data_IF_046164769430
#
_entry.id   IF_046164769430
#
_cell.length_a   1.000
_cell.length_b   1.000
_cell.length_c   1.000
_cell.angle_alpha   90.00
_cell.angle_beta   90.00
_cell.angle_gamma   90.00
#
_symmetry.space_group_name_H-M   'P 1'
#
loop_
_entity.id
_entity.type
_entity.pdbx_description
1 polymer ?
#
# COMPACT_ATOMS: atom_id res chain seq x y z
N UNK A 1 -17.93 -7.22 15.42
CA UNK A 1 -19.42 -7.64 14.73
C UNK A 1 -20.11 -8.69 15.23
N UNK A 2 -20.77 -8.53 16.26
CA UNK A 2 -21.23 -9.87 16.40
C UNK A 2 -22.21 -10.80 15.71
N UNK A 3 -21.29 -12.04 15.18
CA UNK A 3 -22.02 -12.54 14.14
C UNK A 3 -23.14 -13.37 15.13
N UNK A 4 -24.73 -13.86 14.88
CA UNK A 4 -25.06 -14.65 15.78
C UNK A 4 -25.87 -15.38 15.06
N UNK A 5 -25.91 -17.01 14.44
CA UNK A 5 -26.83 -17.50 14.42
C UNK A 5 -27.71 -18.14 15.20
N UNK A 6 -29.00 -18.78 14.80
CA UNK A 6 -30.18 -19.52 15.67
C UNK A 6 -30.71 -20.23 14.70
N UNK A 7 -29.98 -22.12 15.65
CA UNK A 7 -31.59 -22.99 14.77
C UNK A 7 -32.53 -23.14 14.70
N UNK A 8 -33.48 -22.58 14.04
CA UNK A 8 -34.52 -22.18 14.51
C UNK A 8 -35.53 -23.58 15.15
N UNK A 9 -35.25 -24.59 14.49
CA UNK A 9 -35.53 -25.99 14.24
C UNK A 9 -34.42 -27.37 13.86
N UNK A 10 -34.30 -28.04 14.67
CA UNK A 10 -33.59 -29.26 13.83
C UNK A 10 -34.77 -30.92 14.03
N UNK A 11 -35.10 -31.12 12.55
CA UNK A 11 -35.53 -32.62 13.16
C UNK A 11 -34.31 -33.92 13.44
N UNK A 12 -34.83 -34.89 15.01
CA UNK A 12 -33.57 -35.42 15.48
C UNK A 12 -33.78 -37.05 15.14
N UNK A 13 -33.45 -37.39 14.79
CA UNK A 13 -33.46 -39.02 14.49
C UNK A 13 -33.36 -39.33 16.43
N UNK A 14 -34.47 -40.37 16.31
CA UNK A 14 -34.84 -41.34 18.12
C UNK A 14 -33.40 -41.60 18.63
N UNK A 15 -32.85 -40.87 19.05
CA UNK A 15 -31.01 -41.70 19.45
C UNK A 15 -31.54 -41.96 21.18
N UNK A 16 -32.16 -43.15 22.06
CA UNK A 16 -32.17 -43.12 22.85
C UNK A 16 -30.95 -43.17 23.87
N UNK A 17 -30.91 -41.84 24.85
CA UNK A 17 -29.29 -41.23 25.58
C UNK A 17 -28.81 -40.65 24.91
N UNK A 18 -28.86 -40.37 23.51
CA UNK A 18 -27.93 -39.18 23.34
C UNK A 18 -28.09 -37.94 23.70
N UNK A 19 -27.39 -36.98 23.91
CA UNK A 19 -27.23 -35.76 24.80
C UNK A 19 -26.90 -34.88 23.82
N UNK A 20 -26.26 -35.27 22.50
CA UNK A 20 -25.82 -34.68 21.25
C UNK A 20 -26.65 -34.89 20.13
N UNK A 21 -26.83 -33.47 18.96
CA UNK A 21 -27.15 -33.78 17.44
C UNK A 21 -26.23 -32.97 16.70
N UNK A 22 -26.42 -33.35 15.64
CA UNK A 22 -25.77 -32.84 14.53
C UNK A 22 -26.66 -32.09 13.64
N UNK A 23 -25.98 -30.69 13.64
CA UNK A 23 -26.33 -30.02 12.44
C UNK A 23 -25.37 -28.97 11.40
N UNK A 24 -26.46 -28.69 10.15
CA UNK A 24 -25.68 -28.22 8.97
C UNK A 24 -25.85 -26.62 8.81
N UNK A 25 -24.70 -26.09 8.54
CA UNK A 25 -25.64 -24.61 8.24
C UNK A 25 -24.90 -24.24 7.07
N UNK A 26 -25.97 -23.80 5.92
CA UNK A 26 -24.86 -23.24 4.54
C UNK A 26 -25.31 -21.66 5.34
N UNK A 27 -23.50 -21.25 4.49
CA UNK A 27 -23.42 -20.20 4.56
C UNK A 27 -23.00 -19.70 2.87
N UNK A 28 -23.54 -18.53 2.50
CA UNK A 28 -23.96 -18.29 0.96
C UNK A 28 -22.31 -16.99 1.37
N UNK A 29 -21.25 -17.20 0.49
CA UNK A 29 -20.31 -15.98 0.49
C UNK A 29 -20.99 -15.31 -0.68
N UNK A 30 -21.21 -14.01 -0.66
CA UNK A 30 -21.57 -13.37 -1.80
C UNK A 30 -20.40 -13.03 -2.92
N UNK A 31 -18.76 -12.64 -1.88
CA UNK A 31 -17.74 -12.81 -2.66
C UNK A 31 -16.83 -14.31 -2.77
N UNK A 32 -16.58 -15.11 -3.66
CA UNK A 32 -16.28 -16.41 -3.18
C UNK A 32 -14.40 -16.27 -2.77
N UNK A 33 -13.78 -15.07 -3.04
CA UNK A 33 -12.73 -15.45 -2.59
C UNK A 33 -12.60 -15.30 -1.29
N UNK A 34 -11.68 -16.62 -0.49
CA UNK A 34 -10.69 -16.25 0.72
C UNK A 34 -9.68 -15.42 1.04
N UNK A 35 -10.06 -14.39 1.91
CA UNK A 35 -8.88 -13.41 1.94
C UNK A 35 -8.02 -14.02 2.96
N UNK A 36 -6.33 -13.50 2.66
CA UNK A 36 -5.60 -14.09 3.33
C UNK A 36 -5.41 -12.24 4.41
N UNK A 37 -4.30 -12.83 5.20
CA UNK A 37 -4.11 -11.71 6.09
C UNK A 37 -3.57 -10.32 5.08
N UNK A 38 -3.67 -9.09 6.10
CA UNK A 38 -3.06 -7.88 5.23
C UNK A 38 -1.46 -7.62 4.72
N UNK A 39 -1.29 -7.00 3.93
CA UNK A 39 0.09 -6.94 3.81
C UNK A 39 0.00 -5.17 3.58
N UNK A 40 1.10 -4.64 4.08
CA UNK A 40 1.40 -3.59 3.52
C UNK A 40 3.19 -2.93 3.72
N UNK A 41 2.87 -2.16 2.64
CA UNK A 41 4.51 -1.50 2.38
C UNK A 41 4.51 0.11 1.95
N UNK A 42 5.81 0.70 2.46
CA UNK A 42 6.03 1.90 2.44
C UNK A 42 7.44 2.41 2.14
N UNK A 43 7.19 3.07 1.18
CA UNK A 43 8.57 4.37 1.20
C UNK A 43 8.06 5.59 1.38
N UNK A 44 9.09 6.43 1.50
CA UNK A 44 8.83 8.14 1.39
C UNK A 44 8.95 8.49 0.08
N UNK A 45 9.60 9.47 0.23
CA UNK A 45 9.26 10.23 -1.44
C UNK A 45 10.86 10.44 -1.79
N UNK A 46 11.13 10.62 -3.57
CA UNK A 46 12.02 10.64 -4.04
C UNK A 46 12.95 11.47 -3.17
N UNK A 47 14.15 11.07 -3.46
CA UNK A 47 14.93 11.91 -2.55
C UNK A 47 16.28 11.57 -3.42
N UNK A 48 16.78 12.82 -4.06
CA UNK A 48 17.99 13.26 -4.70
C UNK A 48 19.52 12.81 -3.86
N UNK A 49 19.81 11.83 -4.37
CA UNK A 49 21.33 11.31 -3.82
C UNK A 49 22.33 13.10 -4.08
N UNK A 50 23.05 12.76 -2.94
CA UNK A 50 24.54 13.50 -3.24
C UNK A 50 25.57 12.91 -4.36
N UNK A 51 26.46 13.78 -4.14
CA UNK A 51 27.56 13.41 -5.55
C UNK A 51 29.22 13.60 -5.36
N UNK A 52 29.94 13.11 -5.69
CA UNK A 52 31.41 13.16 -5.65
C UNK A 52 31.68 14.90 -5.43
N UNK A 53 32.77 14.53 -4.69
CA UNK A 53 32.77 15.95 -3.71
C UNK A 53 33.72 16.32 -4.53
N UNK A 54 33.99 17.58 -4.64
CA UNK A 54 35.16 18.68 -5.45
C UNK A 54 35.28 19.63 -4.27
N UNK A 55 37.05 19.87 -4.20
CA UNK A 55 38.33 18.88 -4.89
C UNK A 55 38.40 17.54 -4.35
N UNK A 56 39.11 16.73 -4.95
CA UNK A 56 38.93 14.93 -4.55
C UNK A 56 39.49 15.02 -3.20
N UNK A 57 39.65 14.07 -2.20
CA UNK A 57 39.72 13.82 -0.61
C UNK A 57 39.46 15.18 0.27
N UNK A 58 38.54 16.23 -0.48
CA UNK A 58 37.94 17.05 0.83
C UNK A 58 36.81 16.31 1.73
N UNK A 59 36.86 16.57 3.18
CA UNK A 59 35.86 15.86 4.01
C UNK A 59 34.68 16.69 4.23
N UNK A 60 33.58 16.12 3.68
CA UNK A 60 32.55 17.53 3.81
C UNK A 60 31.87 17.41 5.56
N UNK A 61 32.63 17.01 6.22
CA UNK A 61 32.11 17.62 7.34
C UNK A 61 32.82 18.18 8.24
N UNK A 62 34.36 18.70 7.46
CA UNK A 62 35.53 19.81 7.87
C UNK A 62 35.60 20.06 7.11
N UNK A 63 35.45 20.37 5.57
CA UNK A 63 35.86 21.06 4.77
C UNK A 63 36.86 21.08 4.23
N UNK A 64 38.25 20.33 4.99
CA UNK A 64 39.69 20.29 4.54
C UNK A 64 40.09 18.96 4.11
N UNK A 65 41.28 19.43 2.74
CA UNK A 65 41.56 17.94 1.91
C UNK A 65 42.73 17.35 2.78
N UNK A 66 42.14 15.95 2.82
CA UNK A 66 43.51 15.45 2.90
C UNK A 66 44.31 14.71 1.85
N UNK A 67 45.58 15.09 1.87
CA UNK A 67 46.55 14.79 0.85
C UNK A 67 47.18 13.63 1.70
N UNK A 68 46.98 13.19 2.57
CA UNK A 68 47.42 11.90 3.22
C UNK A 68 46.61 10.37 3.03
N UNK A 69 45.52 10.77 3.10
CA UNK A 69 44.63 9.28 2.64
C UNK A 69 43.61 10.18 1.70
N UNK A 70 43.14 10.51 0.76
CA UNK A 70 42.58 10.91 0.19
C UNK A 70 41.32 9.80 -0.27
N UNK A 71 39.85 10.25 -0.06
CA UNK A 71 39.04 9.52 0.07
C UNK A 71 37.84 10.09 -0.96
N UNK A 72 36.69 8.95 -1.29
CA UNK A 72 35.93 9.50 -2.72
C UNK A 72 34.73 9.64 -1.72
N UNK A 73 34.32 10.96 -1.56
CA UNK A 73 33.03 11.40 -0.87
C UNK A 73 32.08 11.44 -2.15
N UNK A 74 31.22 10.18 -2.26
CA UNK A 74 29.75 10.84 -3.17
C UNK A 74 29.17 11.37 -2.44
N UNK A 75 28.78 11.40 -1.42
CA UNK A 75 27.23 12.01 -0.89
C UNK A 75 26.85 11.06 -0.18
N UNK A 76 25.56 11.79 0.19
CA UNK A 76 24.63 10.64 1.18
C UNK A 76 23.78 10.06 0.02
N UNK A 77 23.45 8.69 -0.09
CA UNK A 77 22.66 7.96 -0.95
C UNK A 77 21.46 9.10 -1.17
N UNK A 78 20.93 8.55 -2.69
CA UNK A 78 19.26 9.22 -2.75
C UNK A 78 18.35 8.11 -2.18
N UNK A 79 17.09 8.64 -2.04
CA UNK A 79 15.83 7.73 -2.61
C UNK A 79 15.68 7.48 -3.88
N UNK A 80 15.25 6.38 -4.13
CA UNK A 80 14.05 6.28 -5.59
C UNK A 80 12.68 6.77 -5.10
N UNK A 81 12.24 6.36 -3.85
CA UNK A 81 10.65 6.75 -3.69
C UNK A 81 9.67 5.37 -3.91
N UNK A 82 10.33 4.33 -4.46
CA UNK A 82 10.33 2.73 -4.41
C UNK A 82 10.34 1.62 -3.82
N UNK A 83 8.77 0.76 -3.82
CA UNK A 83 8.84 -0.46 -2.88
C UNK A 83 7.84 -1.33 -3.85
N UNK A 84 8.80 -2.28 -3.58
CA UNK A 84 8.54 -3.22 -4.47
C UNK A 84 7.62 -4.16 -2.93
N UNK A 85 6.70 -4.98 -3.79
CA UNK A 85 5.86 -6.38 -3.07
C UNK A 85 5.31 -7.08 -4.42
N UNK A 86 4.80 -7.97 -3.47
CA UNK A 86 4.47 -9.68 -4.18
C UNK A 86 3.15 -10.34 -3.57
N UNK A 87 2.47 -10.24 -4.64
CA UNK A 87 1.53 -10.93 -4.14
C UNK A 87 1.67 -12.51 -3.74
N UNK A 88 1.05 -12.99 -3.24
CA UNK A 88 2.02 -14.11 -2.15
C UNK A 88 0.15 -14.90 -2.50
N UNK A 89 -0.86 -14.42 -2.91
CA UNK A 89 -1.91 -15.34 -3.14
C UNK A 89 -2.43 -16.43 -3.92
N UNK A 90 -3.64 -16.99 -3.83
CA UNK A 90 -3.46 -17.33 -5.46
C UNK A 90 -4.47 -17.07 -6.28
N UNK A 91 -4.84 -15.41 -5.76
CA UNK A 91 -5.85 -14.39 -6.77
C UNK A 91 -5.41 -14.03 -6.96
N UNK A 92 -5.72 -12.57 -7.96
CA UNK A 92 -5.68 -11.55 -8.50
C UNK A 92 -6.41 -10.36 -6.79
N UNK A 93 -5.02 -9.66 -7.04
CA UNK A 93 -5.59 -8.67 -5.69
C UNK A 93 -5.69 -7.25 -6.21
N UNK A 94 -6.23 -6.75 -5.51
CA UNK A 94 -6.56 -5.21 -6.04
C UNK A 94 -5.96 -4.35 -4.72
N UNK A 95 -5.09 -3.35 -4.62
CA UNK A 95 -4.56 -2.80 -3.06
C UNK A 95 -5.22 -1.60 -2.65
N UNK A 96 -4.74 -1.00 -1.76
CA UNK A 96 -5.00 0.32 -1.25
C UNK A 96 -4.15 0.94 -1.42
N UNK A 97 -4.24 2.29 -1.76
CA UNK A 97 -2.99 3.32 -1.39
C UNK A 97 -3.06 4.21 -0.62
N UNK A 98 -2.21 4.54 0.50
CA UNK A 98 -2.10 5.41 1.15
C UNK A 98 -0.88 6.24 0.64
N UNK A 99 -1.30 7.89 1.16
CA UNK A 99 -0.34 8.84 1.69
C UNK A 99 -0.51 9.65 2.26
N UNK A 100 0.53 10.49 3.48
CA UNK A 100 0.42 11.22 4.82
C UNK A 100 0.55 12.44 3.73
N UNK A 101 0.25 13.42 4.55
CA UNK A 101 0.32 14.79 4.45
C UNK A 101 2.13 15.23 4.70
N UNK A 102 2.42 16.00 4.00
CA UNK A 102 3.81 16.80 3.62
C UNK A 102 4.17 17.00 2.11
N UNK A 103 2.66 16.79 1.51
CA UNK A 103 2.84 17.14 0.13
C UNK A 103 2.16 18.30 -0.57
N UNK A 104 2.87 19.30 -1.55
CA UNK A 104 2.65 20.98 -1.31
C UNK A 104 1.26 20.61 -3.26
N UNK A 105 1.43 19.89 -3.74
CA UNK A 105 0.45 19.71 -5.08
C UNK A 105 -0.44 18.27 -5.08
N UNK A 106 -0.03 17.38 -3.72
CA UNK A 106 -0.57 16.29 -4.29
C UNK A 106 0.32 15.28 -4.73
N UNK A 107 0.02 13.95 -5.41
CA UNK A 107 1.20 13.25 -5.70
C UNK A 107 0.78 11.93 -6.97
N UNK A 108 1.71 11.76 -7.17
CA UNK A 108 1.41 10.61 -8.16
C UNK A 108 2.44 9.03 -7.91
N UNK A 109 1.26 8.49 -7.65
CA UNK A 109 1.94 6.77 -7.80
C UNK A 109 1.65 6.00 -9.01
N UNK A 110 3.18 5.45 -9.54
CA UNK A 110 3.01 4.70 -10.60
C UNK A 110 3.55 3.15 -10.71
N UNK A 111 2.70 2.44 -11.23
CA UNK A 111 3.54 1.21 -10.63
C UNK A 111 4.53 0.96 -12.15
N UNK A 112 5.75 0.52 -11.81
CA UNK A 112 6.99 0.62 -12.65
C UNK A 112 6.72 -0.39 -13.74
N UNK A 113 6.16 -1.69 -13.04
CA UNK A 113 6.15 -2.72 -13.89
C UNK A 113 5.12 -2.78 -15.11
N UNK A 114 3.66 -1.91 -14.66
CA UNK A 114 3.11 -1.96 -15.89
C UNK A 114 3.23 -0.78 -16.80
N UNK A 115 3.53 0.53 -15.87
CA UNK A 115 3.50 1.46 -16.57
C UNK A 115 2.16 2.24 -16.07
N UNK A 116 0.96 1.53 -15.25
CA UNK A 116 -0.16 2.46 -15.01
C UNK A 116 0.04 3.38 -13.80
N UNK A 117 -0.67 4.63 -13.96
CA UNK A 117 -0.52 5.89 -12.96
C UNK A 117 -1.42 6.27 -12.37
N UNK A 118 -1.71 6.63 -11.24
CA UNK A 118 -2.97 6.83 -9.94
C UNK A 118 -2.47 8.75 -9.70
N UNK A 119 -2.83 8.86 -10.00
CA UNK A 119 -2.46 10.53 -9.75
C UNK A 119 -3.84 11.15 -9.13
N UNK A 120 -3.49 12.00 -7.85
CA UNK A 120 -4.21 12.51 -7.22
C UNK A 120 -3.79 14.31 -7.14
N UNK A 121 -4.53 14.99 -6.96
CA UNK A 121 -4.56 16.55 -7.28
C UNK A 121 -4.87 17.39 -6.22
N UNK A 122 -4.43 17.17 -4.79
CA UNK A 122 -5.01 18.10 -4.02
C UNK A 122 -3.65 18.30 -2.19
N UNK A 123 -3.66 18.99 -2.16
CA UNK A 123 -3.07 19.42 -1.11
C UNK A 123 -3.41 18.28 -0.06
N UNK A 124 -3.08 18.05 0.94
CA UNK A 124 -3.19 17.14 2.08
C UNK A 124 -3.09 17.91 2.88
N UNK A 125 -4.20 18.77 4.22
CA UNK A 125 -3.81 18.87 5.69
C UNK A 125 -2.87 18.42 6.50
N UNK A 126 -1.87 19.29 7.09
CA UNK A 126 -1.12 18.96 7.80
C UNK A 126 -1.44 17.64 8.74
N UNK A 127 -0.95 16.48 8.81
CA UNK A 127 -1.87 15.25 10.00
C UNK A 127 -2.63 14.38 9.31
N UNK A 128 -3.23 14.94 7.99
CA UNK A 128 -3.74 13.86 7.29
C UNK A 128 -3.15 12.96 6.54
N UNK A 129 -4.20 11.84 5.91
CA UNK A 129 -3.54 10.94 5.49
C UNK A 129 -4.80 10.97 4.43
N UNK A 130 -4.53 10.58 2.72
CA UNK A 130 -5.68 10.32 1.71
C UNK A 130 -5.46 8.81 1.84
N UNK A 131 -6.79 8.29 1.48
CA UNK A 131 -6.84 6.87 1.42
C UNK A 131 -7.77 6.36 -0.14
N UNK A 132 -6.99 5.40 -0.72
CA UNK A 132 -7.62 5.46 -2.28
C UNK A 132 -7.81 3.77 -2.55
N UNK A 133 -8.88 3.61 -2.69
CA UNK A 133 -9.11 2.26 -3.10
C UNK A 133 -9.20 1.66 -4.56
N UNK A 134 -8.51 1.08 -5.24
CA UNK A 134 -8.02 1.08 -6.39
C UNK A 134 -9.32 0.23 -6.93
N UNK A 135 -9.81 -0.71 -6.49
CA UNK A 135 -11.08 -1.91 -6.84
C UNK A 135 -12.17 -0.80 -6.93
N UNK A 136 -12.41 0.31 -6.42
CA UNK A 136 -13.53 0.65 -6.65
C UNK A 136 -13.41 2.49 -6.78
N UNK A 137 -12.33 2.91 -7.19
CA UNK A 137 -11.87 3.99 -7.40
C UNK A 137 -12.08 5.39 -6.71
N UNK A 138 -11.97 4.89 -5.44
CA UNK A 138 -12.86 6.02 -4.40
C UNK A 138 -11.62 6.45 -3.82
N UNK A 139 -11.77 8.35 -3.45
CA UNK A 139 -10.30 8.20 -2.24
C UNK A 139 -11.54 8.95 -1.18
N UNK A 140 -10.94 8.92 0.12
CA UNK A 140 -11.27 9.73 1.03
C UNK A 140 -9.91 10.15 1.94
N UNK A 141 -10.17 11.50 2.42
CA UNK A 141 -9.25 12.09 3.81
C UNK A 141 -9.67 11.53 5.02
N UNK A 142 -8.95 11.01 6.14
CA UNK A 142 -9.22 10.88 7.13
C UNK A 142 -10.53 9.54 7.53
N UNK A 143 -11.72 9.78 6.81
CA UNK A 143 -12.98 9.11 7.12
C UNK A 143 -13.31 8.53 5.99
N UNK A 144 -14.01 7.51 5.47
CA UNK A 144 -14.87 7.28 4.31
C UNK A 144 -16.37 8.63 4.25
N UNK A 145 -16.36 9.42 5.05
CA UNK A 145 -17.27 9.99 4.43
C UNK A 145 -17.03 11.07 4.13
N UNK A 146 -15.94 11.74 4.04
CA UNK A 146 -14.73 12.70 3.25
C UNK A 146 -14.32 12.83 2.07
N UNK A 147 -14.97 12.33 0.87
CA UNK A 147 -15.11 12.15 -0.13
C UNK A 147 -14.48 12.94 -0.92
N UNK A 148 -13.19 12.78 -1.44
CA UNK A 148 -12.27 13.41 -2.43
C UNK A 148 -11.81 13.07 -3.81
N UNK A 149 -13.00 11.88 -4.38
CA UNK A 149 -12.56 10.86 -5.54
C UNK A 149 -12.26 12.30 -6.55
N UNK A 150 -13.30 13.09 -6.49
CA UNK A 150 -12.91 14.31 -7.68
C UNK A 150 -11.26 14.47 -7.95
N UNK A 151 -10.77 14.45 -6.99
CA UNK A 151 -9.24 15.19 -6.93
C UNK A 151 -8.01 13.98 -7.75
N UNK A 152 -8.87 12.51 -8.14
CA UNK A 152 -8.01 11.60 -8.25
C UNK A 152 -8.50 12.07 -9.82
N UNK A 153 -7.22 12.48 -10.73
CA UNK A 153 -7.03 12.79 -11.93
C UNK A 153 -6.73 11.72 -12.87
N UNK A 154 -5.40 11.33 -12.59
CA UNK A 154 -5.74 9.98 -12.94
C UNK A 154 -5.91 8.35 -12.57
N UNK A 155 -6.14 7.52 -12.89
CA UNK A 155 -7.05 6.39 -12.53
C UNK A 155 -7.06 5.63 -13.39
N UNK A 156 -5.57 5.04 -13.77
CA UNK A 156 -5.39 3.78 -14.57
C UNK A 156 -4.28 2.92 -13.30
N UNK A 157 -5.82 2.29 -12.31
CA UNK A 157 -5.74 1.15 -11.46
C UNK A 157 -5.10 -0.08 -11.77
N UNK A 158 -4.52 -0.84 -10.88
CA UNK A 158 -3.58 -1.62 -11.23
C UNK A 158 -3.83 -2.93 -10.16
N UNK A 159 -4.10 -3.82 -10.75
CA UNK A 159 -4.29 -5.44 -9.97
C UNK A 159 -3.06 -6.40 -10.34
N UNK A 160 -2.77 -6.91 -9.22
CA UNK A 160 -1.44 -7.74 -9.05
C UNK A 160 -2.08 -9.22 -8.98
N UNK A 161 -1.73 -10.00 -9.68
CA UNK A 161 -1.68 -10.99 -10.22
C UNK A 161 -1.22 -12.36 -9.26
N UNK A 162 -1.33 -13.41 -9.06
CA UNK A 162 -1.05 -13.96 -7.89
C UNK A 162 0.43 -14.58 -8.37
N UNK A 163 1.46 -14.17 -7.42
CA UNK A 163 2.42 -14.51 -7.47
C UNK A 163 3.42 -13.52 -8.14
N UNK A 164 2.88 -12.75 -8.85
CA UNK A 164 3.35 -11.05 -9.63
C UNK A 164 3.95 -10.72 -8.47
N UNK A 165 5.16 -10.11 -8.85
CA UNK A 165 5.71 -8.62 -7.95
C UNK A 165 5.54 -7.33 -9.13
N UNK A 166 5.44 -6.71 -7.98
CA UNK A 166 5.16 -5.21 -8.90
C UNK A 166 5.84 -4.03 -8.65
N UNK A 167 6.60 -3.41 -8.35
CA UNK A 167 7.23 -2.18 -8.25
C UNK A 167 6.44 -0.81 -8.34
N UNK A 168 6.30 -0.44 -7.08
CA UNK A 168 5.56 1.21 -7.58
C UNK A 168 6.72 2.31 -7.16
N UNK A 169 6.67 3.17 -7.72
CA UNK A 169 7.53 4.43 -7.45
C UNK A 169 6.20 5.86 -7.02
N UNK A 170 6.66 6.51 -5.59
CA UNK A 170 5.62 7.63 -5.81
C UNK A 170 6.50 8.79 -6.43
N UNK A 171 5.62 9.47 -6.47
CA UNK A 171 5.94 11.00 -6.98
C UNK A 171 5.33 12.06 -6.37
N UNK A 172 5.74 12.83 -5.76
CA UNK A 172 5.35 14.63 -5.34
C UNK A 172 4.89 14.89 -6.84
#
# INVERSE_FOLDING_TARGET
MRRVASVRSVILDPDYGGNQFTFTVDLVAFDPLMYGPDQSYSTGVPMSGGGLLFPLGTNRNTGLVDATAPYWDFGADGSSGRVSFTNTGTAPTWGALTATSGLSSGFTVTDVTTGQTVRFERVLPDGSLVQINQRTGRAWIDSPSNDVSVHLTGRDFFQVGPGETHQIQFSP
#
